data_IF_473184693118
#
_entry.id   IF_473184693118
#
_cell.length_a   1.000
_cell.length_b   1.000
_cell.length_c   1.000
_cell.angle_alpha   90.00
_cell.angle_beta   90.00
_cell.angle_gamma   90.00
#
_symmetry.space_group_name_H-M   'P 1'
#
loop_
_entity.id
_entity.type
_entity.pdbx_description
1 polymer ?
#
# COMPACT_ATOMS: atom_id res chain seq x y z
N UNK A 1 -16.46 -12.25 -39.25
CA UNK A 1 -17.49 -12.70 -38.89
C UNK A 1 -16.73 -11.85 -37.09
N UNK A 2 -17.11 -10.69 -36.82
CA UNK A 2 -16.81 -9.88 -35.71
C UNK A 2 -17.83 -10.64 -35.10
N UNK A 3 -17.32 -12.20 -33.81
CA UNK A 3 -18.21 -12.40 -32.80
C UNK A 3 -17.94 -11.14 -31.92
N UNK A 4 -19.16 -10.19 -31.88
CA UNK A 4 -19.13 -9.51 -30.34
C UNK A 4 -19.18 -10.37 -29.38
N UNK A 5 -18.12 -10.30 -28.33
CA UNK A 5 -17.92 -10.77 -26.98
C UNK A 5 -18.84 -10.07 -26.29
N UNK A 6 -19.52 -10.90 -25.40
CA UNK A 6 -20.19 -10.16 -24.84
C UNK A 6 -20.16 -9.19 -23.79
N UNK A 7 -20.13 -7.94 -23.53
CA UNK A 7 -19.88 -6.79 -23.34
C UNK A 7 -20.34 -7.45 -21.12
N UNK A 8 -19.11 -7.79 -20.99
CA UNK A 8 -19.04 -8.28 -19.36
C UNK A 8 -19.45 -6.75 -18.40
N UNK A 9 -19.96 -6.61 -17.88
CA UNK A 9 -20.24 -5.53 -16.98
C UNK A 9 -19.71 -5.06 -15.42
N UNK A 10 -19.20 -4.22 -14.77
CA UNK A 10 -18.65 -4.45 -13.43
C UNK A 10 -19.77 -5.00 -12.47
N UNK A 11 -18.87 -6.38 -11.59
CA UNK A 11 -19.71 -6.61 -10.50
C UNK A 11 -20.20 -5.45 -9.85
N UNK A 12 -21.44 -5.89 -9.05
CA UNK A 12 -22.05 -4.49 -7.73
C UNK A 12 -21.51 -4.52 -6.67
N UNK A 13 -20.40 -5.14 -6.62
CA UNK A 13 -19.63 -4.94 -5.50
C UNK A 13 -18.54 -4.17 -5.14
N UNK A 14 -17.87 -4.14 -6.92
CA UNK A 14 -16.86 -3.09 -7.43
C UNK A 14 -17.62 -1.98 -7.92
N UNK A 15 -18.46 -1.72 -8.40
CA UNK A 15 -20.12 -0.45 -7.61
C UNK A 15 -19.43 0.29 -6.61
N UNK A 16 -20.13 -0.69 -5.66
CA UNK A 16 -20.19 -0.16 -4.30
C UNK A 16 -18.24 0.30 -3.84
N UNK A 17 -18.16 -0.63 -4.13
CA UNK A 17 -16.33 -0.42 -3.36
C UNK A 17 -15.80 1.02 -3.94
N UNK A 18 -16.14 1.37 -5.59
CA UNK A 18 -15.63 2.50 -6.21
C UNK A 18 -16.26 3.62 -5.85
N UNK A 19 -17.24 3.57 -5.73
CA UNK A 19 -18.55 4.26 -4.77
C UNK A 19 -18.17 5.20 -4.11
N UNK A 20 -17.97 4.07 -2.46
CA UNK A 20 -17.46 4.41 -1.18
C UNK A 20 -16.29 5.34 -1.29
N UNK A 21 -15.42 4.73 -2.16
CA UNK A 21 -13.99 5.56 -2.31
C UNK A 21 -13.89 6.62 -3.31
N UNK A 22 -14.27 6.72 -4.21
CA UNK A 22 -14.16 7.97 -5.44
C UNK A 22 -15.32 8.91 -4.89
N UNK A 23 -16.88 8.28 -4.06
CA UNK A 23 -17.60 9.07 -4.17
C UNK A 23 -18.73 8.95 -5.47
N UNK A 24 -19.79 9.60 -5.62
CA UNK A 24 -20.76 9.31 -6.55
C UNK A 24 -20.08 10.03 -8.32
N UNK A 25 -19.16 10.54 -8.36
CA UNK A 25 -18.36 11.10 -9.32
C UNK A 25 -17.89 10.10 -10.65
N UNK A 26 -17.83 8.42 -9.55
CA UNK A 26 -16.74 7.77 -9.98
C UNK A 26 -18.19 6.81 -11.09
N UNK A 27 -19.46 7.42 -11.22
CA UNK A 27 -20.50 6.72 -12.12
C UNK A 27 -20.10 6.32 -13.32
N UNK A 28 -20.21 7.61 -14.09
CA UNK A 28 -19.52 7.90 -15.18
C UNK A 28 -18.38 6.74 -15.64
N UNK A 29 -17.59 6.74 -15.20
CA UNK A 29 -16.28 5.90 -15.42
C UNK A 29 -16.25 4.84 -15.36
N UNK A 30 -16.98 4.16 -14.25
CA UNK A 30 -17.67 2.51 -14.27
C UNK A 30 -18.52 2.30 -15.58
N UNK A 31 -19.50 3.09 -15.90
CA UNK A 31 -20.48 3.17 -16.99
C UNK A 31 -19.30 2.98 -18.52
N UNK A 32 -17.97 3.32 -18.25
CA UNK A 32 -17.59 2.83 -19.76
C UNK A 32 -16.63 2.36 -19.40
N UNK A 33 -16.19 1.68 -18.51
CA UNK A 33 -15.08 0.66 -17.95
C UNK A 33 -15.03 -0.25 -18.86
N UNK A 34 -16.41 -1.51 -19.22
CA UNK A 34 -16.18 -2.10 -19.93
C UNK A 34 -15.71 -1.70 -21.71
N UNK A 35 -15.95 -0.38 -21.86
CA UNK A 35 -15.24 0.19 -23.53
C UNK A 35 -13.98 0.25 -23.12
N UNK A 36 -13.41 0.48 -22.39
CA UNK A 36 -11.68 0.73 -21.88
C UNK A 36 -11.37 -0.94 -21.98
N UNK A 37 -11.51 -1.58 -21.25
CA UNK A 37 -11.13 -2.85 -21.77
C UNK A 37 -11.39 -3.85 -22.98
N UNK A 38 -12.32 -2.96 -23.08
CA UNK A 38 -12.52 -4.11 -24.51
C UNK A 38 -11.87 -3.49 -25.53
N UNK A 39 -11.41 -1.93 -25.76
CA UNK A 39 -10.22 -1.63 -26.44
C UNK A 39 -8.96 -1.56 -25.92
N UNK A 40 -8.46 -2.17 -24.33
CA UNK A 40 -7.01 -2.36 -24.54
C UNK A 40 -7.14 -4.23 -24.92
N UNK A 41 -8.44 -4.98 -25.01
CA UNK A 41 -8.29 -6.30 -24.83
C UNK A 41 -7.70 -6.53 -26.68
N UNK A 42 -8.49 -5.19 -27.14
CA UNK A 42 -8.33 -5.41 -28.97
C UNK A 42 -6.60 -5.04 -29.28
N UNK A 43 -5.90 -4.04 -28.39
CA UNK A 43 -5.23 -3.39 -28.51
C UNK A 43 -3.42 -4.49 -28.38
N UNK A 44 -3.88 -5.35 -27.68
CA UNK A 44 -2.91 -6.16 -26.58
C UNK A 44 -3.46 -7.77 -27.49
N UNK A 45 -4.42 -8.07 -28.31
CA UNK A 45 -5.07 -9.32 -28.77
C UNK A 45 -5.37 -10.03 -27.71
N UNK A 46 -5.99 -9.40 -27.00
CA UNK A 46 -6.71 -10.59 -24.94
C UNK A 46 -8.04 -11.23 -25.51
N UNK A 47 -7.95 -11.86 -24.99
CA UNK A 47 -9.39 -12.44 -24.43
C UNK A 47 -10.12 -12.06 -23.22
N UNK A 48 -11.42 -11.12 -23.10
CA UNK A 48 -11.40 -10.93 -21.66
C UNK A 48 -12.31 -12.21 -21.08
N UNK A 49 -12.44 -12.60 -19.86
CA UNK A 49 -12.75 -13.59 -19.47
C UNK A 49 -13.92 -13.13 -17.82
N UNK A 50 -13.19 -12.47 -17.00
CA UNK A 50 -13.90 -12.01 -15.67
C UNK A 50 -13.46 -10.90 -15.01
N UNK A 51 -14.04 -10.10 -14.57
CA UNK A 51 -13.87 -9.14 -13.39
C UNK A 51 -13.17 -10.41 -12.18
N UNK A 52 -12.25 -9.57 -11.98
CA UNK A 52 -11.76 -9.72 -10.62
C UNK A 52 -11.90 -8.99 -9.08
N UNK A 53 -12.51 -10.18 -8.35
CA UNK A 53 -13.29 -8.53 -7.24
C UNK A 53 -12.08 -8.28 -6.04
N UNK A 54 -10.63 -8.08 -6.64
CA UNK A 54 -9.66 -7.60 -5.76
C UNK A 54 -9.43 -6.00 -6.44
N UNK A 55 -8.53 -5.08 -5.90
CA UNK A 55 -8.35 -3.88 -5.84
C UNK A 55 -9.18 -3.15 -5.33
N UNK A 56 -9.00 -2.42 -4.13
CA UNK A 56 -9.66 -1.39 -3.59
C UNK A 56 -10.09 0.11 -4.72
N UNK A 57 -9.32 0.27 -5.50
CA UNK A 57 -9.36 1.72 -5.93
C UNK A 57 -9.10 1.52 -7.13
N UNK A 58 -9.37 0.66 -7.89
CA UNK A 58 -9.19 0.44 -8.76
C UNK A 58 -10.39 -1.25 -9.72
N UNK A 59 -10.36 -0.93 -11.22
CA UNK A 59 -10.96 -2.32 -11.56
C UNK A 59 -9.84 -3.68 -12.18
N UNK A 60 -10.28 -4.46 -11.80
CA UNK A 60 -9.16 -6.02 -12.02
C UNK A 60 -10.26 -6.83 -13.10
N UNK A 61 -9.68 -7.14 -14.00
CA UNK A 61 -9.89 -8.16 -15.27
C UNK A 61 -9.20 -8.96 -14.98
N UNK A 62 -9.75 -10.41 -15.21
CA UNK A 62 -9.06 -11.71 -15.82
C UNK A 62 -9.20 -11.57 -17.62
N UNK A 63 -7.51 -11.28 -18.30
CA UNK A 63 -7.71 -12.28 -19.60
C UNK A 63 -6.95 -12.66 -20.13
N UNK A 64 -6.85 -13.48 -21.32
CA UNK A 64 -5.53 -14.61 -21.90
C UNK A 64 -5.65 -13.86 -23.28
N UNK A 65 -4.14 -14.03 -23.04
CA UNK A 65 -3.38 -13.83 -24.68
C UNK A 65 -3.90 -14.86 -25.95
N UNK A 66 -3.95 -14.04 -26.63
CA UNK A 66 -4.77 -15.10 -28.02
C UNK A 66 -4.25 -15.69 -28.74
N UNK A 67 -2.81 -15.65 -28.31
CA UNK A 67 -2.09 -16.70 -29.11
C UNK A 67 -1.32 -17.51 -28.24
N UNK A 68 -0.91 -17.25 -27.28
CA UNK A 68 -0.33 -18.18 -26.20
C UNK A 68 -1.26 -18.86 -25.08
N UNK A 69 -2.67 -18.31 -25.11
CA UNK A 69 -3.43 -18.86 -23.62
C UNK A 69 -2.60 -18.19 -21.97
N UNK A 70 -1.69 -17.65 -22.51
CA UNK A 70 -1.26 -17.01 -20.65
C UNK A 70 -2.31 -15.91 -20.29
N UNK A 71 -2.71 -16.34 -19.01
CA UNK A 71 -3.45 -15.41 -18.60
C UNK A 71 -2.31 -14.24 -17.81
N UNK A 72 -3.30 -13.19 -18.17
CA UNK A 72 -2.91 -11.74 -17.66
C UNK A 72 -3.50 -10.95 -16.96
N UNK A 73 -3.84 -9.91 -15.77
CA UNK A 73 -4.75 -8.53 -15.30
C UNK A 73 -4.66 -7.96 -15.47
N UNK A 74 -5.48 -7.30 -16.45
CA UNK A 74 -6.07 -6.00 -16.89
C UNK A 74 -6.40 -5.13 -15.33
N UNK A 75 -5.51 -4.17 -15.55
CA UNK A 75 -6.13 -3.01 -14.14
C UNK A 75 -6.16 -1.95 -14.79
N UNK A 76 -7.52 -1.06 -14.42
CA UNK A 76 -7.76 0.11 -15.09
C UNK A 76 -7.86 0.76 -13.59
N UNK A 77 -7.87 2.17 -13.81
CA UNK A 77 -7.92 2.88 -12.59
C UNK A 77 -8.63 4.32 -12.73
N UNK A 78 -9.83 4.92 -12.39
CA UNK A 78 -10.59 6.02 -12.53
C UNK A 78 -9.70 7.08 -12.22
N UNK A 79 -8.89 6.94 -11.25
CA UNK A 79 -8.06 8.32 -11.24
C UNK A 79 -6.91 8.45 -11.78
N UNK A 80 -6.53 9.08 -13.21
CA UNK A 80 -5.65 9.05 -13.84
C UNK A 80 -4.15 9.45 -13.45
N UNK A 81 -3.92 10.18 -12.28
CA UNK A 81 -3.23 10.01 -11.00
C UNK A 81 -2.56 8.99 -10.40
N UNK A 82 -3.14 8.06 -10.04
CA UNK A 82 -2.77 6.82 -9.34
C UNK A 82 -2.62 5.98 -10.44
N UNK A 83 -2.99 5.70 -11.43
CA UNK A 83 -2.78 5.07 -12.88
C UNK A 83 -1.32 5.43 -12.98
N UNK A 84 -0.91 6.64 -13.47
CA UNK A 84 0.76 7.22 -13.50
C UNK A 84 2.00 6.87 -12.52
N UNK A 85 1.39 6.87 -11.26
CA UNK A 85 1.83 7.03 -10.25
C UNK A 85 2.47 5.45 -9.61
N UNK A 86 0.91 4.80 -9.96
CA UNK A 86 1.78 3.31 -10.09
C UNK A 86 2.48 2.68 -11.46
N UNK A 87 2.37 3.07 -12.97
CA UNK A 87 2.87 2.42 -13.85
C UNK A 87 4.31 3.25 -13.68
N UNK A 88 4.88 4.40 -12.54
CA UNK A 88 6.11 4.92 -12.85
C UNK A 88 7.36 3.82 -11.75
N UNK A 89 6.40 3.78 -10.47
CA UNK A 89 6.54 3.18 -9.37
C UNK A 89 7.02 1.56 -10.21
N UNK A 90 6.29 0.67 -10.30
CA UNK A 90 6.26 -0.54 -11.29
C UNK A 90 7.54 -0.43 -12.42
N UNK A 91 7.75 0.48 -13.31
CA UNK A 91 8.89 0.51 -14.46
C UNK A 91 10.00 0.75 -13.01
N UNK A 92 10.45 1.49 -12.26
CA UNK A 92 11.48 1.47 -11.53
C UNK A 92 12.04 -0.14 -10.95
N UNK A 93 10.68 -0.46 -10.22
CA UNK A 93 11.05 -1.85 -10.16
C UNK A 93 11.00 -3.24 -10.95
N UNK A 94 11.04 -2.97 -12.04
CA UNK A 94 10.89 -3.70 -13.27
C UNK A 94 11.99 -5.06 -13.39
N UNK A 95 13.10 -4.53 -12.78
CA UNK A 95 14.01 -5.83 -12.11
C UNK A 95 14.00 -6.33 -10.75
N UNK A 96 12.89 -6.06 -10.14
CA UNK A 96 12.72 -6.24 -8.44
C UNK A 96 11.71 -7.68 -8.13
N UNK A 97 11.36 -7.49 -7.16
CA UNK A 97 9.79 -8.09 -6.82
C UNK A 97 8.84 -7.75 -6.67
N UNK A 98 8.46 -7.30 -7.97
CA UNK A 98 7.46 -6.11 -8.22
C UNK A 98 6.34 -6.73 -8.85
N UNK A 99 5.09 -6.70 -9.33
CA UNK A 99 4.47 -7.39 -10.24
C UNK A 99 4.63 -6.46 -11.76
N UNK A 100 4.81 -7.54 -12.54
CA UNK A 100 5.73 -6.63 -14.15
C UNK A 100 4.20 -6.08 -14.99
N UNK A 101 4.76 -4.97 -15.42
CA UNK A 101 3.82 -4.56 -16.50
C UNK A 101 4.38 -5.13 -17.58
N UNK A 102 3.40 -5.67 -18.52
CA UNK A 102 3.51 -6.34 -19.65
C UNK A 102 3.07 -5.31 -20.48
N UNK A 103 2.08 -4.56 -20.72
CA UNK A 103 1.27 -3.72 -21.56
C UNK A 103 1.01 -2.29 -20.84
N UNK A 104 0.83 -1.30 -21.19
CA UNK A 104 -0.40 -0.01 -20.98
C UNK A 104 -0.46 0.69 -21.68
N UNK A 105 -1.58 1.41 -21.39
CA UNK A 105 -2.27 2.52 -22.41
C UNK A 105 -2.42 3.73 -21.65
N UNK A 106 -1.74 5.00 -21.58
CA UNK A 106 -1.94 6.29 -20.84
C UNK A 106 -3.22 7.05 -21.27
N UNK A 107 -3.55 6.85 -22.51
CA UNK A 107 -4.71 7.08 -22.84
C UNK A 107 -5.93 7.16 -22.24
N UNK A 108 -6.07 5.42 -22.00
CA UNK A 108 -7.17 4.74 -21.27
C UNK A 108 -6.90 4.54 -19.65
N UNK A 109 -5.75 5.08 -19.05
CA UNK A 109 -5.75 5.11 -17.82
C UNK A 109 -5.29 3.38 -17.76
N UNK A 110 -5.09 1.98 -18.14
CA UNK A 110 -5.22 1.04 -18.13
C UNK A 110 -3.67 0.36 -18.43
N UNK A 111 -3.12 -0.37 -17.49
CA UNK A 111 -2.38 -1.60 -17.69
C UNK A 111 -2.41 -3.07 -17.63
N UNK A 112 -1.77 -3.92 -18.41
CA UNK A 112 -1.96 -5.55 -18.15
C UNK A 112 -0.89 -5.77 -16.98
N UNK A 113 -1.07 -6.46 -16.95
CA UNK A 113 0.13 -7.27 -15.26
C UNK A 113 0.28 -8.44 -15.88
N UNK A 114 1.56 -8.94 -14.93
CA UNK A 114 1.44 -10.44 -14.98
C UNK A 114 0.26 -10.97 -14.18
N UNK A 115 -0.07 -12.42 -14.30
CA UNK A 115 -0.95 -13.24 -13.56
C UNK A 115 0.38 -14.08 -12.53
N UNK A 116 0.55 -13.53 -11.28
CA UNK A 116 1.39 -14.04 -10.33
C UNK A 116 0.16 -14.82 -9.59
N UNK A 117 0.70 -16.66 -10.07
CA UNK A 117 -0.09 -17.74 -9.52
C UNK A 117 0.41 -17.84 -7.92
N UNK A 118 -0.85 -17.11 -7.51
CA UNK A 118 -0.47 -17.08 -5.80
C UNK A 118 -1.41 -17.39 -5.05
N UNK A 119 -1.46 -17.44 -3.33
CA UNK A 119 -2.43 -17.05 -2.66
C UNK A 119 -1.18 -15.75 -1.90
N UNK A 120 -2.14 -14.88 -1.82
CA UNK A 120 -1.85 -13.55 -0.86
C UNK A 120 -1.36 -13.78 0.23
N UNK A 121 0.02 -13.27 1.07
CA UNK A 121 0.34 -13.75 1.95
C UNK A 121 0.79 -14.79 2.29
N UNK A 122 1.18 -15.74 1.61
CA UNK A 122 1.98 -17.35 1.54
C UNK A 122 0.64 -18.27 1.59
N UNK A 123 1.01 -19.44 3.11
CA UNK A 123 0.09 -20.02 3.40
C UNK A 123 -1.15 -19.75 4.39
N UNK A 124 -1.95 -20.48 5.15
CA UNK A 124 -2.80 -20.45 5.96
C UNK A 124 -2.30 -19.83 6.87
N UNK A 125 -1.09 -19.85 7.10
CA UNK A 125 -0.60 -18.65 8.19
C UNK A 125 1.10 -18.42 8.01
N UNK A 126 1.24 -16.43 8.23
CA UNK A 126 2.56 -16.86 7.86
C UNK A 126 3.88 -17.41 9.29
N UNK A 127 4.74 -17.67 8.03
CA UNK A 127 5.73 -18.72 9.02
C UNK A 127 7.02 -17.32 9.43
N UNK A 128 7.86 -17.40 10.00
CA UNK A 128 8.93 -16.72 10.17
C UNK A 128 9.94 -16.39 8.84
N UNK A 129 10.22 -17.62 8.40
CA UNK A 129 10.29 -17.59 6.64
C UNK A 129 10.29 -17.07 5.86
N UNK A 130 8.85 -16.60 5.84
CA UNK A 130 7.87 -15.83 5.26
C UNK A 130 8.38 -14.07 5.09
N UNK A 131 8.32 -13.41 6.73
CA UNK A 131 8.50 -12.61 7.19
C UNK A 131 10.20 -11.87 6.51
N UNK A 132 11.23 -12.99 6.50
CA UNK A 132 12.76 -12.82 5.88
C UNK A 132 12.56 -12.53 4.69
N UNK A 133 11.90 -13.17 3.84
CA UNK A 133 11.45 -13.18 2.60
C UNK A 133 11.27 -11.87 1.94
N UNK A 134 10.03 -11.82 2.30
CA UNK A 134 9.48 -10.29 2.40
C UNK A 134 9.96 -8.98 3.16
N UNK A 135 11.13 -9.41 3.97
CA UNK A 135 11.82 -8.13 4.08
C UNK A 135 12.63 -7.93 3.55
N UNK A 136 13.71 -9.08 2.80
CA UNK A 136 14.33 -9.22 1.46
C UNK A 136 13.73 -8.24 0.48
N UNK A 137 12.26 -8.97 -0.22
CA UNK A 137 11.86 -8.47 -0.92
C UNK A 137 11.49 -6.65 -0.65
N UNK A 138 11.26 -6.46 0.05
CA UNK A 138 11.24 -5.09 0.63
C UNK A 138 12.40 -4.30 0.37
N UNK A 139 13.66 -4.96 0.91
CA UNK A 139 14.72 -3.69 0.90
C UNK A 139 15.38 -3.96 -0.25
N UNK A 140 15.45 -4.56 -1.50
CA UNK A 140 15.40 -4.75 -3.00
C UNK A 140 14.41 -3.66 -3.63
N UNK A 141 13.63 -3.62 -3.34
CA UNK A 141 12.28 -2.55 -3.78
C UNK A 141 13.23 -0.98 -3.63
N UNK A 142 13.17 -0.87 -2.40
CA UNK A 142 13.45 0.35 -1.50
C UNK A 142 15.29 0.36 -2.29
N UNK A 143 16.14 -0.65 -2.96
CA UNK A 143 17.54 -0.04 -3.51
C UNK A 143 17.16 0.23 -5.24
N UNK A 144 16.37 -0.47 -5.12
CA UNK A 144 15.88 0.28 -6.95
C UNK A 144 15.43 1.29 -7.14
N UNK A 145 14.72 1.84 -5.73
CA UNK A 145 13.47 3.11 -5.96
C UNK A 145 15.26 4.57 -5.27
N UNK A 146 15.87 3.90 -4.86
CA UNK A 146 17.13 5.14 -4.29
C UNK A 146 18.22 5.52 -5.86
N UNK A 147 18.29 4.08 -6.53
CA UNK A 147 18.82 4.63 -7.93
C UNK A 147 17.88 5.01 -8.69
N UNK A 148 16.88 5.65 -8.76
CA UNK A 148 16.02 5.73 -9.43
C UNK A 148 15.42 7.84 -9.70
N UNK A 149 16.62 8.60 -9.29
CA UNK A 149 16.37 9.86 -9.15
C UNK A 149 15.43 10.62 -9.74
N UNK A 150 15.68 9.98 -11.28
CA UNK A 150 14.77 11.22 -12.29
C UNK A 150 13.64 10.94 -12.56
N UNK A 151 13.33 9.36 -12.20
CA UNK A 151 12.31 8.89 -13.09
C UNK A 151 10.98 8.75 -11.61
N UNK A 152 11.43 9.23 -10.07
CA UNK A 152 10.70 8.45 -8.99
C UNK A 152 10.29 10.50 -8.70
N UNK A 153 11.39 11.48 -9.46
CA UNK A 153 10.67 12.86 -9.20
C UNK A 153 9.32 13.59 -9.75
N UNK A 154 8.20 12.60 -10.16
CA UNK A 154 7.17 12.85 -10.88
C UNK A 154 6.34 12.39 -9.39
N UNK A 155 6.52 11.62 -8.70
CA UNK A 155 5.70 10.57 -7.83
C UNK A 155 5.22 11.44 -6.76
N UNK A 156 4.20 11.62 -5.88
CA UNK A 156 4.07 12.57 -4.56
C UNK A 156 5.01 12.21 -3.59
N UNK A 157 5.61 12.87 -2.80
CA UNK A 157 6.36 12.62 -1.61
C UNK A 157 5.63 12.35 -0.33
N UNK A 158 6.76 11.73 0.78
CA UNK A 158 6.16 11.06 1.68
C UNK A 158 5.81 12.75 2.47
N UNK A 159 7.06 13.69 2.20
CA UNK A 159 6.73 14.89 3.05
C UNK A 159 5.18 15.48 3.05
N UNK A 160 4.77 15.66 1.76
CA UNK A 160 3.29 16.04 1.42
C UNK A 160 2.02 15.21 2.03
N UNK A 161 2.59 14.09 1.83
CA UNK A 161 1.68 13.27 2.88
C UNK A 161 1.78 13.09 3.99
N UNK A 162 2.45 13.40 4.50
CA UNK A 162 2.87 13.39 6.37
C UNK A 162 2.14 15.00 6.46
N UNK A 163 1.90 16.31 5.87
CA UNK A 163 1.41 17.14 6.20
C UNK A 163 0.36 17.59 5.72
N UNK A 164 -0.42 17.03 4.61
CA UNK A 164 -1.77 17.22 3.90
C UNK A 164 -2.90 16.41 4.35
N UNK A 165 -1.80 15.17 4.36
CA UNK A 165 -2.86 13.93 5.29
C UNK A 165 -2.59 13.96 6.26
N UNK A 166 -1.45 12.82 6.42
CA UNK A 166 -1.19 11.90 7.87
C UNK A 166 -1.65 12.71 9.19
N UNK A 167 -1.06 13.93 9.12
CA UNK A 167 -0.84 14.91 10.43
C UNK A 167 -2.28 15.57 10.66
N UNK A 168 -3.08 15.81 10.06
CA UNK A 168 -4.43 16.99 9.84
C UNK A 168 -5.81 15.83 10.12
N UNK A 169 -5.73 14.50 9.59
CA UNK A 169 -6.01 13.36 9.63
C UNK A 169 -6.10 12.96 11.28
N UNK A 170 -4.63 12.66 11.66
CA UNK A 170 -5.10 12.23 13.12
C UNK A 170 -4.86 13.64 14.04
N UNK A 171 -5.30 14.64 13.66
CA UNK A 171 -5.28 15.47 14.91
C UNK A 171 -7.16 16.10 14.82
N UNK A 172 -7.80 15.55 13.34
CA UNK A 172 -9.13 15.62 13.49
C UNK A 172 -9.93 14.81 14.28
N UNK A 173 -9.26 13.51 13.73
CA UNK A 173 -9.77 12.30 14.52
C UNK A 173 -9.77 12.40 16.53
N UNK A 174 -8.21 12.78 16.60
CA UNK A 174 -8.13 12.80 18.37
C UNK A 174 -8.68 14.19 18.40
N UNK A 175 -9.23 14.91 17.84
CA UNK A 175 -9.69 16.31 18.22
C UNK A 175 -11.53 15.47 18.47
N UNK A 176 -12.05 14.40 17.29
CA UNK A 176 -13.32 14.17 17.27
C UNK A 176 -13.58 13.14 18.67
N UNK A 177 -12.88 12.19 19.20
CA UNK A 177 -13.09 11.65 20.25
C UNK A 177 -12.55 11.64 21.39
N UNK A 178 -11.63 13.01 21.75
CA UNK A 178 -11.15 13.53 22.76
C UNK A 178 -12.15 13.02 24.04
N UNK A 179 -13.46 13.24 24.05
CA UNK A 179 -14.22 12.74 25.47
C UNK A 179 -14.32 11.41 25.66
N UNK A 180 -13.60 10.78 25.00
CA UNK A 180 -14.14 9.24 24.92
C UNK A 180 -11.89 8.59 25.29
N UNK A 181 -11.33 9.46 25.09
CA UNK A 181 -9.68 9.16 24.95
C UNK A 181 -9.29 9.70 26.32
N UNK A 182 -8.60 8.64 27.28
CA UNK A 182 -7.61 9.48 28.44
C UNK A 182 -7.03 10.69 27.33
N UNK A 183 -6.76 11.86 28.48
CA UNK A 183 -5.75 12.55 28.18
C UNK A 183 -4.55 12.26 27.49
N UNK A 184 -4.03 11.33 27.92
CA UNK A 184 -2.45 11.40 27.88
C UNK A 184 -2.46 10.61 26.50
N UNK A 185 -3.58 9.49 26.34
CA UNK A 185 -3.38 9.05 24.46
C UNK A 185 -3.73 9.99 23.38
N UNK A 186 -4.45 10.92 24.03
CA UNK A 186 -4.45 11.95 23.10
C UNK A 186 -2.86 12.84 22.72
N UNK A 187 -1.98 13.12 23.71
CA UNK A 187 -0.95 14.11 23.88
C UNK A 187 0.01 13.39 23.09
N UNK A 188 0.26 11.99 23.89
CA UNK A 188 1.27 10.85 23.04
C UNK A 188 0.81 10.43 21.35
N UNK A 189 -0.41 10.41 21.44
CA UNK A 189 -0.85 10.78 19.66
C UNK A 189 -0.49 11.70 18.52
N UNK A 190 -0.66 13.12 19.41
CA UNK A 190 -0.11 14.14 19.18
C UNK A 190 1.15 14.22 18.80
N UNK A 191 1.97 13.92 19.97
CA UNK A 191 3.27 14.33 20.15
C UNK A 191 4.52 12.96 18.59
N UNK A 192 3.21 12.09 18.65
CA UNK A 192 3.87 10.91 18.06
C UNK A 192 3.77 11.66 16.39
N UNK A 193 2.32 11.76 16.25
CA UNK A 193 2.70 12.19 14.42
C UNK A 193 3.37 13.26 14.10
N UNK A 194 3.56 14.43 15.03
CA UNK A 194 3.72 15.64 14.89
C UNK A 194 5.72 15.53 15.12
N UNK A 195 5.91 14.48 15.64
CA UNK A 195 7.31 14.02 15.30
C UNK A 195 7.94 13.47 14.48
N UNK A 196 7.25 12.97 13.59
CA UNK A 196 7.57 12.44 12.53
C UNK A 196 8.86 13.34 11.54
N UNK A 197 10.01 12.57 11.58
CA UNK A 197 11.23 13.19 10.77
C UNK A 197 12.06 12.65 9.86
N UNK A 198 11.07 12.57 8.40
CA UNK A 198 11.85 12.52 6.85
C UNK A 198 13.89 12.45 7.32
N UNK A 199 14.13 10.91 6.68
CA UNK A 199 15.65 11.30 6.75
C UNK A 199 15.83 11.21 4.81
N UNK A 200 16.06 12.71 4.51
CA UNK A 200 16.46 12.75 2.98
C UNK A 200 17.68 11.81 2.78
N UNK A 201 18.06 11.20 3.34
CA UNK A 201 19.61 10.38 2.87
C UNK A 201 19.54 8.62 2.70
N UNK A 202 18.22 8.85 3.38
CA UNK A 202 17.41 6.81 3.30
C UNK A 202 15.73 7.29 2.28
N UNK A 203 16.08 8.52 1.51
CA UNK A 203 15.03 8.35 0.77
C UNK A 203 15.33 7.19 -0.59
N UNK A 204 13.84 6.97 -1.06
CA UNK A 204 13.47 6.11 -1.86
C UNK A 204 12.06 5.93 -2.79
N UNK A 205 11.93 4.92 -3.48
CA UNK A 205 10.55 5.36 -4.03
C UNK A 205 9.71 3.91 -3.19
N UNK A 206 8.64 4.32 -2.16
CA UNK A 206 7.83 3.99 -1.40
C UNK A 206 7.07 2.83 -2.17
N UNK A 207 6.92 1.27 -1.38
CA UNK A 207 5.29 0.79 -1.88
C UNK A 207 4.16 1.55 -0.94
N UNK A 208 4.11 1.80 -0.19
CA UNK A 208 3.21 2.27 1.08
C UNK A 208 2.04 1.70 1.36
N UNK A 209 1.77 0.12 1.28
CA UNK A 209 0.92 -0.48 1.09
C UNK A 209 1.14 -1.89 1.12
N UNK A 210 2.17 -2.12 2.11
CA UNK A 210 2.99 -3.74 2.09
C UNK A 210 1.98 -4.19 3.30
N UNK A 211 0.77 -4.50 2.63
CA UNK A 211 -0.38 -5.41 3.69
C UNK A 211 0.21 -6.60 3.19
N UNK A 212 -0.73 -7.79 3.35
CA UNK A 212 -0.22 -9.04 3.21
C UNK A 212 -1.06 -9.38 2.13
N UNK A 213 -2.13 -8.88 1.80
CA UNK A 213 -2.82 -8.91 0.55
C UNK A 213 -2.16 -8.45 -0.82
N UNK A 214 -1.31 -7.36 -0.67
CA UNK A 214 -0.62 -6.86 -1.39
C UNK A 214 0.58 -7.93 -2.07
N UNK A 215 0.84 -9.01 -1.09
CA UNK A 215 2.40 -9.49 -0.79
C UNK A 215 2.01 -10.72 -1.53
N UNK A 216 2.18 -11.10 -3.36
CA UNK A 216 2.31 -12.67 -3.83
C UNK A 216 2.67 -13.41 -3.29
N UNK A 217 3.11 -14.44 -3.64
CA UNK A 217 4.10 -15.68 -4.05
C UNK A 217 4.33 -16.59 -5.45
N UNK A 218 5.22 -16.11 -5.93
CA UNK A 218 5.24 -16.80 -7.30
C UNK A 218 5.30 -18.35 -7.32
N UNK A 219 5.16 -19.37 -8.15
CA UNK A 219 5.61 -20.98 -8.30
C UNK A 219 6.85 -21.19 -7.75
N UNK A 220 7.27 -20.54 -7.35
CA UNK A 220 9.03 -20.79 -6.77
C UNK A 220 8.80 -19.86 -4.72
N UNK A 221 7.70 -19.61 -4.53
CA UNK A 221 7.61 -18.94 -3.26
C UNK A 221 8.02 -18.08 -3.04
N UNK A 222 8.56 -17.04 -4.11
CA UNK A 222 9.28 -15.81 -4.17
C UNK A 222 8.28 -14.45 -3.62
N UNK A 223 8.56 -13.94 -2.76
CA UNK A 223 7.24 -12.31 -3.14
C UNK A 223 7.28 -11.86 -3.97
N UNK A 224 6.44 -11.55 -4.33
CA UNK A 224 5.97 -10.23 -5.61
C UNK A 224 5.49 -9.27 -5.37
N UNK A 225 5.58 -8.12 -4.71
CA UNK A 225 4.79 -6.93 -4.45
C UNK A 225 3.76 -6.20 -5.39
N UNK A 226 2.76 -6.03 -5.16
CA UNK A 226 1.76 -5.81 -6.11
C UNK A 226 0.52 -4.43 -5.73
N UNK A 227 0.26 -4.01 -6.09
CA UNK A 227 -0.82 -2.73 -5.77
C UNK A 227 -0.53 -1.54 -4.90
N UNK A 228 0.77 -0.87 -5.25
CA UNK A 228 1.69 0.14 -4.82
C UNK A 228 0.51 0.88 -4.44
N UNK A 229 1.10 2.36 -3.81
CA UNK A 229 0.72 3.68 -3.44
C UNK A 229 1.76 4.50 -3.32
N UNK A 230 2.19 4.40 -4.09
CA UNK A 230 4.40 4.55 -4.42
C UNK A 230 4.20 6.43 -4.34
N UNK A 231 5.06 6.55 -3.25
CA UNK A 231 5.83 7.98 -3.01
C UNK A 231 7.07 7.60 -2.95
N UNK A 232 7.75 9.20 -2.62
CA UNK A 232 9.06 9.45 -2.80
C UNK A 232 9.09 9.68 -1.15
N UNK A 233 10.21 9.07 -0.58
CA UNK A 233 10.45 9.83 1.05
C UNK A 233 11.55 8.11 1.72
N UNK A 234 11.17 8.83 3.18
CA UNK A 234 12.23 8.12 3.85
C UNK A 234 11.87 6.39 4.10
N UNK A 235 12.71 5.38 3.40
CA UNK A 235 12.20 3.62 3.52
C UNK A 235 11.39 3.84 4.94
N UNK A 236 11.88 4.26 6.22
CA UNK A 236 11.69 3.69 7.10
C UNK A 236 9.93 3.97 7.77
N UNK A 237 9.38 4.80 6.36
CA UNK A 237 7.61 4.59 6.22
C UNK A 237 7.07 3.10 5.83
N UNK A 238 7.95 2.54 5.08
CA UNK A 238 7.54 1.31 4.53
C UNK A 238 7.70 0.25 5.68
N UNK A 239 8.98 0.34 6.31
CA UNK A 239 9.76 -0.56 7.35
C UNK A 239 8.24 -0.64 8.28
N UNK A 240 7.99 0.48 8.70
CA UNK A 240 6.75 0.76 10.26
C UNK A 240 5.29 -0.04 9.40
N UNK A 241 5.31 0.36 8.46
CA UNK A 241 3.92 0.47 7.89
C UNK A 241 4.06 -1.63 8.10
N UNK A 242 4.65 -2.12 7.45
CA UNK A 242 5.02 -3.36 6.93
C UNK A 242 5.07 -3.99 8.78
N UNK A 243 5.89 -3.51 9.37
CA UNK A 243 5.90 -3.80 11.07
C UNK A 243 4.82 -3.58 11.66
N UNK A 244 3.38 -3.29 11.28
CA UNK A 244 2.27 -2.63 11.95
C UNK A 244 1.20 -3.90 11.39
N UNK A 245 1.02 -3.16 9.95
CA UNK A 245 0.11 -4.11 9.01
C UNK A 245 0.00 -4.83 8.04
N UNK A 246 1.18 -5.37 8.14
CA UNK A 246 1.83 -6.58 7.19
C UNK A 246 0.71 -7.75 7.43
N UNK A 247 0.77 -8.56 8.94
CA UNK A 247 -0.62 -9.52 9.74
C UNK A 247 -1.05 -8.43 11.12
N UNK A 248 -1.73 -7.97 11.09
CA UNK A 248 -2.15 -6.79 12.17
C UNK A 248 -2.37 -7.75 13.63
N UNK A 249 -1.53 -7.54 14.45
CA UNK A 249 -1.65 -7.71 15.66
C UNK A 249 -0.99 -9.46 16.02
N UNK A 250 -0.35 -10.35 14.77
CA UNK A 250 0.17 -11.09 14.94
C UNK A 250 1.80 -10.74 14.93
N UNK A 251 3.22 -11.38 15.51
CA UNK A 251 4.40 -10.98 15.41
C UNK A 251 4.55 -9.99 15.06
N UNK A 252 3.92 -9.26 15.28
CA UNK A 252 4.80 -7.82 15.13
C UNK A 252 6.14 -7.38 15.73
N UNK A 253 6.20 -8.12 17.20
CA UNK A 253 7.82 -7.84 17.20
C UNK A 253 8.57 -8.16 16.64
N UNK A 254 8.28 -9.45 16.03
CA UNK A 254 9.32 -10.34 15.38
C UNK A 254 9.61 -9.91 13.85
N UNK A 255 8.42 -8.78 13.25
CA UNK A 255 8.67 -8.48 11.75
C UNK A 255 9.64 -6.76 12.61
N UNK A 256 9.49 -6.79 13.62
CA UNK A 256 10.24 -5.44 14.24
C UNK A 256 11.28 -5.76 14.02
N UNK A 257 12.00 -7.01 14.71
CA UNK A 257 13.09 -7.28 14.99
C UNK A 257 14.11 -7.41 13.43
N UNK A 258 13.31 -7.90 12.52
CA UNK A 258 13.66 -8.34 11.15
C UNK A 258 13.71 -7.20 10.14
N UNK A 259 12.75 -6.45 10.29
CA UNK A 259 13.10 -4.89 9.86
C UNK A 259 14.51 -3.90 10.54
N UNK A 260 14.57 -4.09 11.72
CA UNK A 260 15.99 -3.59 12.23
C UNK A 260 17.10 -3.94 11.71
N UNK A 261 17.06 -5.55 11.61
CA UNK A 261 18.48 -5.97 10.81
C UNK A 261 18.52 -5.95 9.68
N UNK A 262 17.25 -6.41 9.12
CA UNK A 262 17.80 -6.02 7.35
C UNK A 262 17.40 -4.41 6.78
N UNK A 263 17.00 -3.59 7.31
CA UNK A 263 17.49 -2.61 6.73
C UNK A 263 18.50 -1.51 7.52
N UNK A 264 18.31 -2.16 8.58
CA UNK A 264 19.70 -1.48 9.55
C UNK A 264 19.23 -0.11 9.82
N UNK A 265 17.93 0.51 10.68
CA UNK A 265 16.74 1.11 11.05
C UNK A 265 17.95 1.26 12.79
N UNK A 266 18.13 2.48 13.18
CA UNK A 266 17.95 2.60 14.53
C UNK A 266 16.57 2.24 14.90
N UNK A 267 16.82 1.17 15.83
CA UNK A 267 14.98 0.97 16.76
C UNK A 267 14.26 2.01 17.12
N UNK A 268 14.83 2.93 17.86
CA UNK A 268 14.10 3.97 18.37
C UNK A 268 13.26 4.86 17.14
N UNK A 269 14.19 5.00 16.11
CA UNK A 269 13.17 5.53 15.16
C UNK A 269 12.18 4.80 14.62
N UNK A 270 12.79 3.75 13.95
CA UNK A 270 11.59 2.77 13.61
C UNK A 270 10.64 2.71 14.57
N UNK A 271 10.32 2.42 15.77
CA UNK A 271 9.29 2.26 16.19
C UNK A 271 8.71 3.29 16.79
N UNK A 272 9.54 4.49 16.96
CA UNK A 272 8.58 5.86 16.77
C UNK A 272 7.70 6.09 15.35
N UNK A 273 7.77 5.36 14.43
CA UNK A 273 7.19 5.82 13.14
C UNK A 273 6.16 4.49 13.02
N UNK A 274 6.41 3.84 13.29
CA UNK A 274 5.61 2.49 13.76
C UNK A 274 4.14 3.01 14.62
N UNK A 275 4.75 3.56 15.93
CA UNK A 275 3.18 3.90 17.23
C UNK A 275 2.95 4.79 16.13
N UNK A 276 3.31 5.83 15.72
CA UNK A 276 2.56 6.85 14.89
C UNK A 276 1.11 6.50 13.84
N UNK A 277 1.92 5.28 13.42
CA UNK A 277 1.04 4.85 12.46
C UNK A 277 -0.25 3.68 12.98
N UNK A 278 0.92 3.23 14.13
CA UNK A 278 -0.92 2.76 14.65
C UNK A 278 -2.02 3.60 15.95
N UNK A 279 -1.10 4.92 15.90
CA UNK A 279 -2.15 5.66 16.05
C UNK A 279 -2.74 5.75 15.62
N UNK A 280 -2.40 6.16 13.72
CA UNK A 280 -3.55 6.73 12.60
C UNK A 280 -4.37 5.47 12.63
N UNK A 281 -3.91 4.46 12.75
CA UNK A 281 -5.15 2.67 12.38
C UNK A 281 -6.25 2.75 13.94
N UNK A 282 -5.73 3.40 14.99
CA UNK A 282 -6.54 2.94 16.15
C UNK A 282 -7.54 3.57 15.86
N UNK A 283 -7.31 5.37 15.75
CA UNK A 283 -8.06 5.89 15.53
C UNK A 283 -9.46 5.55 14.40
N UNK A 284 -8.76 5.01 13.28
CA UNK A 284 -9.50 4.98 11.86
C UNK A 284 -10.47 3.95 12.38
N UNK A 285 -9.89 2.75 12.87
CA UNK A 285 -10.36 1.63 14.02
C UNK A 285 -11.80 2.06 14.58
N UNK A 286 -11.79 2.65 15.87
CA UNK A 286 -12.33 3.38 16.60
C UNK A 286 -13.54 4.24 16.14
N UNK A 287 -13.24 5.01 14.94
CA UNK A 287 -14.08 5.77 13.76
C UNK A 287 -14.92 4.97 13.56
N UNK A 288 -14.69 3.57 12.81
CA UNK A 288 -15.61 2.66 12.24
C UNK A 288 -16.39 1.61 12.97
N UNK A 289 -16.09 1.83 14.53
CA UNK A 289 -16.31 0.87 15.25
C UNK A 289 -16.15 -0.66 15.23
N UNK A 290 -14.85 -0.51 14.79
CA UNK A 290 -14.36 -2.17 14.11
C UNK A 290 -13.28 -2.10 15.57
N UNK A 291 -13.82 -4.08 15.66
CA UNK A 291 -13.17 -4.59 16.43
C UNK A 291 -11.33 -4.52 16.32
N UNK A 292 -10.95 -4.05 15.44
CA UNK A 292 -9.67 -3.98 14.86
C UNK A 292 -8.90 -2.87 16.27
N UNK A 293 -9.22 -2.07 16.30
CA UNK A 293 -9.33 -0.86 17.43
C UNK A 293 -8.81 -1.62 19.02
N UNK A 294 -9.25 -2.66 19.38
CA UNK A 294 -8.64 -3.59 20.30
C UNK A 294 -7.28 -4.77 20.25
N UNK A 295 -7.30 -4.95 18.66
CA UNK A 295 -5.84 -5.37 18.57
C UNK A 295 -4.91 -4.49 17.48
N UNK A 296 -4.87 -3.45 17.42
CA UNK A 296 -4.06 -1.80 17.53
C UNK A 296 -3.79 -1.44 19.31
N UNK A 297 -4.80 -1.59 19.97
CA UNK A 297 -4.20 -1.33 21.08
C UNK A 297 -3.03 -2.63 21.93
N UNK A 298 -3.44 -3.44 21.47
CA UNK A 298 -2.33 -4.49 21.98
C UNK A 298 -1.14 -4.21 21.02
N UNK A 299 -0.98 -4.35 19.89
CA UNK A 299 0.58 -3.92 18.97
C UNK A 299 0.87 -2.66 19.74
N UNK A 300 0.01 -1.58 19.85
CA UNK A 300 1.09 -0.19 20.51
C UNK A 300 1.49 -0.45 22.33
N UNK A 301 0.66 -1.24 22.59
CA UNK A 301 1.16 -1.66 24.08
C UNK A 301 2.18 -2.60 24.03
N UNK A 302 2.97 -3.46 22.91
CA UNK A 302 3.88 -4.34 23.01
C UNK A 302 4.82 -3.55 22.12
N UNK A 303 4.63 -2.45 21.24
CA UNK A 303 5.92 -1.97 20.79
C UNK A 303 6.51 -1.09 21.44
N UNK A 304 5.42 -0.31 22.53
CA UNK A 304 5.84 1.26 23.66
C UNK A 304 6.83 0.15 24.50
N UNK A 305 6.79 -1.35 25.21
CA UNK A 305 7.55 -1.56 25.88
C UNK A 305 8.06 -0.92 27.12
N UNK A 306 9.14 -0.81 27.28
CA UNK A 306 9.98 -0.05 28.20
C UNK A 306 10.36 1.07 27.88
N UNK A 307 9.51 1.61 27.14
CA UNK A 307 9.40 3.39 26.32
C UNK A 307 8.99 3.71 27.79
N UNK A 308 9.80 4.84 28.40
CA UNK A 308 9.22 6.15 28.75
C UNK A 308 8.65 7.03 27.77
N UNK A 309 7.46 7.14 27.44
CA UNK A 309 6.54 7.24 26.74
C UNK A 309 6.53 9.12 26.99
N UNK A 310 6.93 9.76 28.01
CA UNK A 310 7.22 10.87 28.61
C UNK A 310 8.20 11.52 27.96
N UNK A 311 9.17 10.97 27.17
CA UNK A 311 10.72 11.34 27.26
C UNK A 311 10.80 11.76 25.43
N UNK A 312 9.87 11.70 24.79
CA UNK A 312 10.32 12.52 23.34
C UNK A 312 10.18 13.63 23.24
N UNK A 313 12.05 13.79 22.51
CA UNK A 313 12.69 15.14 22.74
C UNK A 313 11.58 16.45 22.58
N UNK A 314 11.41 17.63 23.44
CA UNK A 314 11.14 18.52 23.03
C UNK A 314 11.54 19.27 22.14
N UNK A 315 11.14 19.99 21.03
CA UNK A 315 11.63 20.73 19.96
C UNK A 315 13.40 21.58 20.47
N UNK A 316 14.14 20.98 20.23
CA UNK A 316 15.96 21.89 20.62
C UNK A 316 15.33 22.83 20.34
N UNK A 317 15.42 23.85 21.25
CA UNK A 317 15.42 25.55 21.08
C UNK A 317 17.06 25.97 19.84
N UNK A 318 16.60 26.38 18.87
CA UNK A 318 17.27 27.13 18.30
C UNK A 318 18.01 28.38 18.90
N UNK A 319 19.30 27.94 19.82
CA UNK A 319 20.22 29.18 19.54
C UNK A 319 20.81 29.65 19.10
#
# INVERSE_FOLDING_TARGET
MHTDSPTLLPPRSAWQRLREHYGPGVHGWLARAPEVFNEAARRWQLTLDSYHDAGHASLVMVARERTSGREVLLKAWPDHSRYRNEMIALGIWAAGPAVRVLEHADDLGVAALEMVAAVPGGSVGPEMHEYETVAAALWQLHRLGRAANTAAAALPSLHDFLECELVPRVHRRLAAQRPQLEVDWARLGERLVTGLRPDAARASVLHADVYRENVLFDDHRKPVLADPLPMVGDEVFDWAFWTVYYNLGTDTRDRFEIAVTTAGHDPRRLRHWSLALCVDGLLYYRELGDHRALVMERVIAGLAGDLDLTAVPEKGGQT
#
